data_IF_549497168543
#
_entry.id   IF_549497168543
#
_cell.length_a   1.000
_cell.length_b   1.000
_cell.length_c   1.000
_cell.angle_alpha   90.00
_cell.angle_beta   90.00
_cell.angle_gamma   90.00
#
_symmetry.space_group_name_H-M   'P 1'
#
loop_
_entity.id
_entity.type
_entity.pdbx_description
1 polymer ?
#
# COMPACT_ATOMS: atom_id res chain seq x y z
N UNK A 1 -8.25 12.59 13.35
CA UNK A 1 -7.41 11.90 14.86
C UNK A 1 -6.99 10.87 14.78
N UNK A 2 -5.70 10.62 14.73
CA UNK A 2 -4.91 8.84 14.77
C UNK A 2 -5.61 8.35 15.92
N UNK A 3 -5.95 6.91 15.44
CA UNK A 3 -6.16 6.14 16.77
C UNK A 3 -5.14 5.35 17.29
N UNK A 4 -4.69 5.20 18.33
CA UNK A 4 -3.86 4.40 18.80
C UNK A 4 -3.52 2.78 18.31
N UNK A 5 -4.59 2.09 18.42
CA UNK A 5 -4.16 0.80 18.25
C UNK A 5 -4.73 0.75 16.82
N UNK A 6 -5.36 1.57 15.40
CA UNK A 6 -5.16 1.58 14.50
C UNK A 6 -4.17 2.08 13.89
N UNK A 7 -3.21 3.08 14.59
CA UNK A 7 -2.10 3.16 14.43
C UNK A 7 -1.07 2.01 14.24
N UNK A 8 -0.84 1.25 15.53
CA UNK A 8 -0.07 0.10 15.69
C UNK A 8 -0.37 -1.33 14.34
N UNK A 9 -1.71 -1.31 13.91
CA UNK A 9 -1.88 -2.03 13.04
C UNK A 9 -1.64 -1.80 12.56
N UNK A 10 -1.86 -0.52 11.19
CA UNK A 10 -0.79 -0.17 10.37
C UNK A 10 0.46 0.01 10.07
N UNK A 11 0.64 0.08 11.03
CA UNK A 11 2.64 -0.08 11.34
C UNK A 11 2.68 -1.45 11.10
N UNK A 12 2.44 -2.42 11.87
CA UNK A 12 2.69 -3.65 11.60
C UNK A 12 2.60 -3.95 10.34
N UNK A 13 1.35 -4.07 9.10
CA UNK A 13 1.19 -4.44 8.05
C UNK A 13 2.37 -3.36 7.00
N UNK A 14 2.55 -2.23 7.55
CA UNK A 14 3.27 -1.71 6.23
C UNK A 14 4.36 -2.38 6.38
N UNK A 15 5.20 -2.40 7.80
CA UNK A 15 6.28 -3.51 8.04
C UNK A 15 6.86 -4.13 7.50
N UNK A 16 5.45 -5.36 7.67
CA UNK A 16 5.46 -6.53 7.13
C UNK A 16 5.63 -6.73 5.64
N UNK A 17 4.76 -5.38 5.07
CA UNK A 17 4.58 -5.21 3.55
C UNK A 17 5.96 -4.88 2.72
N UNK A 18 6.69 -3.91 3.32
CA UNK A 18 8.51 -3.66 3.23
C UNK A 18 9.51 -4.69 3.53
N UNK A 19 9.19 -5.71 4.32
CA UNK A 19 9.93 -6.49 3.96
C UNK A 19 9.49 -7.57 2.94
N UNK A 20 8.03 -7.90 2.85
CA UNK A 20 7.87 -9.27 1.82
C UNK A 20 8.23 -8.75 0.31
N UNK A 21 7.80 -7.23 -0.07
CA UNK A 21 7.95 -6.46 -1.10
C UNK A 21 9.27 -5.37 -1.45
N UNK A 22 10.57 -5.70 -0.71
CA UNK A 22 11.57 -4.70 -0.90
C UNK A 22 11.43 -3.96 -1.90
N UNK A 23 11.89 -3.10 -1.78
CA UNK A 23 12.07 -2.04 -3.11
C UNK A 23 11.87 -0.75 -3.33
N UNK A 24 11.92 0.28 -4.24
CA UNK A 24 11.58 1.63 -4.08
C UNK A 24 10.24 1.86 -5.49
N UNK A 25 9.74 1.19 -5.93
CA UNK A 25 8.90 1.17 -7.20
C UNK A 25 7.44 1.52 -7.14
N UNK A 26 6.94 1.32 -5.95
CA UNK A 26 5.73 2.12 -5.42
C UNK A 26 5.40 2.66 -4.21
N UNK A 27 5.04 3.62 -3.85
CA UNK A 27 4.68 4.25 -2.75
C UNK A 27 3.10 3.64 -2.20
N UNK A 28 3.16 3.14 -0.84
CA UNK A 28 2.28 3.12 -0.44
C UNK A 28 1.52 3.94 0.51
N UNK A 29 0.55 4.66 0.84
CA UNK A 29 0.48 5.95 1.99
C UNK A 29 -1.23 5.58 2.57
N UNK A 30 -0.71 5.79 3.47
CA UNK A 30 -2.10 5.39 4.25
C UNK A 30 -2.22 6.76 5.67
N UNK A 31 -2.92 7.67 4.74
CA UNK A 31 -3.16 9.09 5.58
C UNK A 31 -3.83 8.66 6.82
N UNK A 32 -3.68 9.20 8.03
CA UNK A 32 -2.98 9.60 8.34
C UNK A 32 -1.63 9.16 8.98
N UNK A 33 -1.37 7.70 8.83
CA UNK A 33 -0.86 6.74 10.07
C UNK A 33 0.76 6.74 9.30
N UNK A 34 1.11 6.71 8.03
CA UNK A 34 2.05 6.72 7.59
C UNK A 34 2.10 6.12 5.78
N UNK A 35 3.77 5.90 5.38
CA UNK A 35 3.60 5.32 4.41
C UNK A 35 4.99 4.61 4.14
N UNK A 36 4.94 3.66 3.07
CA UNK A 36 6.28 2.89 2.66
C UNK A 36 6.19 3.22 1.06
N UNK A 37 7.49 2.59 1.05
CA UNK A 37 7.82 2.08 -0.53
C UNK A 37 8.28 0.81 -0.90
N UNK A 38 8.00 0.33 -1.89
CA UNK A 38 8.20 -1.62 -1.89
C UNK A 38 8.51 -1.81 -3.33
N UNK A 39 8.00 -2.78 -3.71
CA UNK A 39 8.29 -3.63 -4.72
C UNK A 39 9.57 -3.22 -5.38
N UNK A 40 10.67 -4.61 -5.99
CA UNK A 40 11.32 -3.81 -6.99
C UNK A 40 10.99 -3.38 -8.37
N UNK A 41 11.62 -2.51 -8.55
CA UNK A 41 10.94 -2.32 -10.20
C UNK A 41 12.26 -1.25 -10.94
N UNK A 42 12.53 -0.55 -11.77
CA UNK A 42 13.50 -0.25 -12.75
C UNK A 42 13.55 1.54 -11.60
N UNK A 43 14.92 1.93 -11.96
CA UNK A 43 15.05 2.76 -11.27
C UNK A 43 14.50 3.97 -11.71
N UNK A 44 13.90 4.65 -10.44
CA UNK A 44 12.85 5.88 -10.34
C UNK A 44 13.82 7.08 -10.89
N UNK A 45 13.75 7.66 -12.27
CA UNK A 45 14.08 8.37 -13.14
C UNK A 45 13.40 9.74 -12.63
N UNK A 46 14.25 11.31 -12.77
CA UNK A 46 14.27 12.25 -12.48
C UNK A 46 13.23 12.52 -13.44
N UNK A 47 11.53 13.24 -12.59
CA UNK A 47 10.71 13.61 -13.63
C UNK A 47 9.61 12.61 -14.33
N UNK A 48 9.82 10.99 -13.90
CA UNK A 48 9.14 10.55 -14.04
C UNK A 48 8.28 10.16 -12.60
N UNK A 49 6.68 10.00 -12.49
CA UNK A 49 6.33 9.48 -11.40
C UNK A 49 6.30 8.24 -11.19
N UNK A 50 5.81 8.27 -9.74
CA UNK A 50 6.41 7.42 -8.95
C UNK A 50 5.30 6.41 -8.90
N UNK A 51 4.90 5.13 -9.12
CA UNK A 51 3.63 4.59 -8.78
C UNK A 51 3.50 4.77 -7.17
N UNK A 52 1.96 5.02 -6.94
CA UNK A 52 1.75 4.80 -5.59
C UNK A 52 0.07 4.50 -5.52
N UNK A 53 -0.06 4.01 -4.13
CA UNK A 53 -1.34 3.67 -3.89
C UNK A 53 -2.07 4.14 -2.62
N UNK A 54 -2.92 4.67 -2.64
CA UNK A 54 -3.52 5.50 -1.46
C UNK A 54 -4.66 5.01 -1.07
N UNK A 55 -5.14 4.57 0.30
CA UNK A 55 -6.32 4.17 0.91
C UNK A 55 -6.26 4.36 2.71
N UNK A 56 -7.27 4.63 2.94
CA UNK A 56 -7.55 4.91 4.42
C UNK A 56 -6.94 3.02 4.83
N UNK A 57 -7.02 3.77 6.29
CA UNK A 57 -6.42 2.74 7.36
C UNK A 57 -7.44 1.27 7.52
N UNK A 58 -9.02 1.70 6.82
CA UNK A 58 -9.59 0.83 7.54
C UNK A 58 -9.83 -0.59 6.15
N UNK A 59 -9.45 0.55 4.64
CA UNK A 59 -9.07 -0.28 3.62
C UNK A 59 -7.96 -1.41 3.59
N UNK A 60 -7.04 -0.71 4.29
CA UNK A 60 -5.54 -1.15 4.19
C UNK A 60 -5.73 -2.53 4.79
N UNK A 61 -6.02 -2.48 6.00
CA UNK A 61 -6.77 -3.51 6.65
C UNK A 61 -7.25 -4.70 6.43
N UNK A 62 -8.27 -4.47 5.14
CA UNK A 62 -9.16 -5.12 4.54
C UNK A 62 -8.63 -5.75 3.48
N UNK A 63 -7.65 -5.05 2.74
CA UNK A 63 -7.02 -5.35 1.55
C UNK A 63 -5.80 -6.50 2.22
N UNK A 64 -5.11 -6.11 3.22
CA UNK A 64 -4.11 -6.72 3.47
C UNK A 64 -4.03 -8.25 4.22
N UNK A 65 -5.44 -8.36 4.40
CA UNK A 65 -6.01 -9.80 4.70
C UNK A 65 -7.04 -10.20 3.69
N UNK A 66 -6.92 -9.91 2.63
CA UNK A 66 -7.71 -9.98 1.19
C UNK A 66 -9.01 -9.74 1.60
N UNK A 67 -9.77 -9.31 2.33
CA UNK A 67 -11.27 -9.15 2.88
C UNK A 67 -11.77 -8.92 1.14
N UNK A 68 -11.07 -7.67 0.80
CA UNK A 68 -11.21 -7.17 -0.69
C UNK A 68 -9.96 -7.22 -1.56
N UNK A 69 -10.55 -7.19 -2.89
CA UNK A 69 -8.78 -6.97 -3.57
C UNK A 69 -8.20 -5.93 -4.06
N UNK A 70 -7.30 -5.87 -4.40
CA UNK A 70 -6.85 -4.37 -5.18
C UNK A 70 -7.64 -4.01 -5.98
N UNK A 71 -8.07 -4.84 -7.04
CA UNK A 71 -9.38 -4.69 -7.94
C UNK A 71 -10.82 -3.98 -7.45
N UNK A 72 -11.30 -4.53 -6.73
CA UNK A 72 -12.06 -4.13 -5.54
C UNK A 72 -12.24 -3.22 -5.15
N UNK A 73 -11.40 -2.30 -4.35
CA UNK A 73 -11.12 -1.35 -4.12
C UNK A 73 -10.71 -0.16 -5.09
N UNK A 74 -10.08 -0.34 -5.73
CA UNK A 74 -9.70 0.64 -7.36
C UNK A 74 -11.16 1.09 -7.95
N UNK A 75 -12.07 -0.35 -8.09
CA UNK A 75 -12.90 0.13 -8.81
C UNK A 75 -14.50 0.65 -8.04
N UNK A 76 -14.19 0.61 -6.67
CA UNK A 76 -15.50 1.22 -5.50
C UNK A 76 -14.82 2.25 -5.46
N UNK A 77 -13.73 3.13 -5.78
CA UNK A 77 -13.00 4.15 -5.04
C UNK A 77 -12.30 4.33 -3.66
N UNK A 78 -12.14 3.20 -3.44
CA UNK A 78 -11.48 3.04 -1.94
C UNK A 78 -9.80 2.95 -1.71
N UNK A 79 -9.88 2.94 -2.70
CA UNK A 79 -8.00 2.79 -3.38
C UNK A 79 -7.67 3.22 -4.23
N UNK A 80 -6.91 4.82 -4.22
CA UNK A 80 -6.35 5.42 -5.05
C UNK A 80 -4.89 4.87 -5.79
N UNK A 81 -5.36 4.27 -6.96
CA UNK A 81 -3.80 4.06 -7.89
C UNK A 81 -3.07 4.37 -8.60
N UNK A 82 -2.33 4.95 -8.93
CA UNK A 82 -1.46 6.03 -9.78
C UNK A 82 -0.81 4.95 -10.13
N UNK A 83 -0.15 5.35 -11.60
CA UNK A 83 1.33 4.88 -12.03
C UNK A 83 1.46 3.22 -12.32
N UNK A 84 2.78 3.35 -13.33
CA UNK A 84 2.42 1.92 -13.58
C UNK A 84 3.17 0.78 -12.49
N UNK A 85 2.56 -0.14 -12.66
CA UNK A 85 2.99 -1.08 -11.30
C UNK A 85 2.30 -1.54 -9.84
N UNK A 86 1.62 -0.58 -10.42
CA UNK A 86 0.55 -0.25 -8.39
C UNK A 86 0.11 -1.47 -8.61
N UNK A 87 0.60 -2.94 -8.25
CA UNK A 87 -0.02 -3.93 -7.80
C UNK A 87 0.58 -4.53 -6.86
N UNK A 88 -0.10 -4.92 -5.93
CA UNK A 88 0.23 -5.56 -4.03
C UNK A 88 -0.02 -6.72 -4.36
N UNK A 89 -1.26 -7.71 -5.31
CA UNK A 89 -2.17 -8.75 -5.32
C UNK A 89 -0.86 -10.02 -4.73
N UNK A 90 0.05 -9.91 -5.72
CA UNK A 90 1.11 -11.09 -4.91
C UNK A 90 1.58 -11.22 -3.77
N UNK A 91 1.59 -10.26 -2.96
CA UNK A 91 2.08 -10.02 -1.90
C UNK A 91 1.29 -9.96 -0.52
N UNK A 92 0.26 -10.59 -1.37
CA UNK A 92 -0.89 -10.74 -0.05
C UNK A 92 -1.30 -12.20 -0.18
N UNK A 93 -2.15 -12.71 1.08
CA UNK A 93 -2.18 -11.73 2.36
C UNK A 93 -0.71 -11.90 3.02
N UNK A 94 -0.80 -10.92 3.86
CA UNK A 94 0.11 -10.46 5.42
C UNK A 94 -0.53 -11.21 6.18
N UNK A 95 0.81 -11.80 6.65
CA UNK A 95 0.58 -12.48 8.24
C UNK A 95 -0.27 -12.28 9.21
#
# INVERSE_FOLDING_TARGET
MRDPKTLTEVKKYLELLSKKAPGFSVEVRIPPYGAIQCIEGPVHRRGTPRAVIEMDAKTFIALVTCEISLEEGVSSGSIIASGERADLTSYLPLP
#
